data_IF_044774301343
#
_entry.id   IF_044774301343
#
_cell.length_a   1.000
_cell.length_b   1.000
_cell.length_c   1.000
_cell.angle_alpha   90.00
_cell.angle_beta   90.00
_cell.angle_gamma   90.00
#
_symmetry.space_group_name_H-M   'P 1'
#
loop_
_entity.id
_entity.type
_entity.pdbx_description
1 polymer ?
#
# COMPACT_ATOMS: atom_id res chain seq x y z
N UNK A 1 25.10 -0.60 -16.03
CA UNK A 1 23.97 -1.13 -16.88
C UNK A 1 23.23 -2.88 -15.39
N UNK A 2 24.54 -2.88 -14.79
CA UNK A 2 24.21 -4.35 -14.20
C UNK A 2 22.70 -3.75 -13.46
N UNK A 3 22.99 -3.01 -12.21
CA UNK A 3 21.44 -2.38 -11.40
C UNK A 3 20.34 -1.97 -12.00
N UNK A 4 20.50 -1.30 -13.10
CA UNK A 4 19.06 -1.28 -13.97
C UNK A 4 18.30 -2.51 -14.39
N UNK A 5 19.51 -3.80 -14.76
CA UNK A 5 18.29 -4.93 -14.45
C UNK A 5 18.08 -5.37 -13.63
N UNK A 6 18.70 -5.09 -12.82
CA UNK A 6 18.14 -5.99 -10.70
C UNK A 6 16.90 -5.02 -11.04
N UNK A 7 16.83 -3.64 -11.01
CA UNK A 7 15.60 -3.24 -11.13
C UNK A 7 14.43 -3.36 -11.88
N UNK A 8 14.76 -3.91 -12.95
CA UNK A 8 13.46 -4.62 -14.18
C UNK A 8 13.18 -5.71 -13.27
N UNK A 9 14.22 -6.66 -12.84
CA UNK A 9 13.80 -7.59 -12.13
C UNK A 9 12.58 -7.69 -11.41
N UNK A 10 13.35 -6.51 -10.38
CA UNK A 10 12.26 -6.60 -9.22
C UNK A 10 11.15 -6.24 -9.20
N UNK A 11 10.86 -5.31 -10.20
CA UNK A 11 9.22 -5.03 -10.99
C UNK A 11 8.66 -6.33 -11.55
N UNK A 12 9.30 -7.31 -12.26
CA UNK A 12 8.77 -8.76 -12.54
C UNK A 12 8.31 -9.59 -11.63
N UNK A 13 10.08 -9.27 -10.54
CA UNK A 13 9.15 -10.23 -9.71
C UNK A 13 8.07 -9.85 -8.70
N UNK A 14 7.91 -8.48 -7.99
CA UNK A 14 6.71 -8.24 -7.48
C UNK A 14 5.50 -8.09 -7.64
N UNK A 15 5.37 -8.48 -8.89
CA UNK A 15 4.11 -9.00 -9.81
C UNK A 15 4.20 -10.63 -9.57
N UNK A 16 4.93 -11.34 -9.05
CA UNK A 16 5.10 -13.05 -9.04
C UNK A 16 4.56 -12.74 -7.38
N UNK A 17 5.09 -12.20 -6.13
CA UNK A 17 5.03 -11.97 -5.25
C UNK A 17 3.62 -11.82 -4.84
N UNK A 18 2.87 -10.37 -5.20
CA UNK A 18 1.43 -10.13 -5.48
C UNK A 18 0.72 -11.44 -5.56
N UNK A 19 0.53 -11.96 -6.48
CA UNK A 19 0.10 -12.99 -6.72
C UNK A 19 -0.01 -14.46 -6.10
N UNK A 20 1.51 -14.76 -5.40
CA UNK A 20 1.77 -15.50 -4.40
C UNK A 20 1.32 -15.55 -2.73
N UNK A 21 1.12 -13.64 -2.66
CA UNK A 21 0.50 -13.77 -1.64
C UNK A 21 -1.28 -13.73 -1.63
N UNK A 22 -1.89 -13.05 -3.28
CA UNK A 22 -2.84 -13.59 -2.94
C UNK A 22 -3.45 -14.52 -2.80
N UNK A 23 -3.10 -16.09 -3.26
CA UNK A 23 -2.79 -17.12 -3.60
C UNK A 23 -3.46 -17.36 -2.26
N UNK A 24 -1.69 -17.63 -1.66
CA UNK A 24 -1.96 -17.81 -0.07
C UNK A 24 -3.16 -17.27 0.97
N UNK A 25 -3.53 -16.10 0.65
CA UNK A 25 -4.50 -15.36 1.43
C UNK A 25 -6.05 -16.10 0.84
N UNK A 26 -6.01 -16.68 0.09
CA UNK A 26 -6.90 -17.72 -0.90
C UNK A 26 -7.26 -18.74 -0.35
N UNK A 27 -6.12 -18.95 0.39
CA UNK A 27 -5.87 -20.99 0.65
C UNK A 27 -6.56 -20.81 1.82
N UNK A 28 -6.26 -19.85 2.84
CA UNK A 28 -6.67 -19.26 4.18
C UNK A 28 -8.24 -18.96 4.36
N UNK A 29 -9.15 -18.31 3.20
CA UNK A 29 -9.98 -17.74 3.06
C UNK A 29 -9.68 -16.37 4.10
N UNK A 30 -8.72 -15.68 3.62
CA UNK A 30 -8.68 -14.29 4.00
C UNK A 30 -8.54 -13.77 2.97
N UNK A 31 -8.60 -13.60 1.74
CA UNK A 31 -8.52 -12.51 0.79
C UNK A 31 -9.10 -12.02 0.79
N UNK A 32 -10.18 -11.27 1.08
CA UNK A 32 -10.39 -10.15 1.61
C UNK A 32 -9.55 -8.93 2.47
N UNK A 33 -8.90 -9.62 3.33
CA UNK A 33 -8.20 -8.64 4.15
C UNK A 33 -6.81 -8.04 3.11
N UNK A 34 -6.57 -8.65 1.82
CA UNK A 34 -5.34 -7.96 1.40
C UNK A 34 -6.53 -7.55 0.00
N UNK A 35 -7.25 -7.20 -0.63
CA UNK A 35 -8.01 -8.02 -1.49
C UNK A 35 -7.73 -5.86 -2.15
N UNK A 36 -7.55 -5.64 -3.63
CA UNK A 36 -7.11 -4.84 -4.20
C UNK A 36 -6.02 -4.42 -3.70
N UNK A 37 -4.96 -4.92 -2.89
CA UNK A 37 -3.62 -4.25 -2.63
C UNK A 37 -2.54 -5.17 -3.05
N UNK A 38 -1.82 -4.19 -4.08
CA UNK A 38 -0.63 -4.59 -4.75
C UNK A 38 0.23 -3.82 -3.94
N UNK A 39 1.91 -4.41 -4.20
CA UNK A 39 3.40 -3.96 -3.69
C UNK A 39 4.25 -3.74 -4.97
N UNK A 40 5.26 -2.53 -4.97
CA UNK A 40 6.60 -3.17 -5.59
C UNK A 40 7.64 -3.60 -5.07
N UNK A 41 7.67 -4.62 -4.69
CA UNK A 41 8.68 -5.18 -3.90
C UNK A 41 10.64 -4.75 -4.61
N UNK A 42 11.05 -3.82 -3.99
CA UNK A 42 12.45 -3.40 -4.42
C UNK A 42 13.95 -3.79 -3.83
N UNK A 43 14.84 -4.14 -3.95
CA UNK A 43 15.87 -3.87 -3.90
C UNK A 43 16.97 -3.25 -3.41
N UNK A 44 16.83 -2.72 -1.49
CA UNK A 44 17.48 -1.24 -1.62
C UNK A 44 18.45 -0.86 -1.92
N UNK A 45 19.64 -2.00 -1.98
CA UNK A 45 20.60 -1.56 -2.31
C UNK A 45 20.92 -1.30 -4.13
N UNK A 46 20.15 -1.88 -4.44
CA UNK A 46 20.33 -1.60 -6.26
C UNK A 46 19.62 -0.31 -6.60
N UNK A 47 18.48 0.27 -5.85
CA UNK A 47 17.81 0.95 -6.17
C UNK A 47 18.44 3.18 -6.02
N UNK A 48 18.27 3.71 -6.25
CA UNK A 48 18.84 4.95 -6.13
C UNK A 48 17.66 5.64 -4.61
N UNK A 49 18.23 6.32 -3.89
CA UNK A 49 17.60 6.68 -2.65
C UNK A 49 16.13 7.09 -3.12
N UNK A 50 15.41 6.35 -2.38
CA UNK A 50 14.10 7.19 -2.45
C UNK A 50 13.42 8.77 -1.82
N UNK A 51 12.95 9.03 -2.32
CA UNK A 51 12.34 10.33 -1.96
C UNK A 51 11.29 10.55 -0.91
N UNK A 52 11.63 9.89 0.40
CA UNK A 52 10.44 9.65 1.15
C UNK A 52 10.43 10.67 2.37
N UNK A 53 9.50 11.41 2.85
CA UNK A 53 9.24 12.62 3.73
C UNK A 53 9.25 12.16 4.90
N UNK A 54 9.16 10.57 5.07
CA UNK A 54 9.24 10.25 6.50
C UNK A 54 8.17 9.11 6.37
N UNK A 55 7.66 8.54 7.93
CA UNK A 55 6.49 7.53 8.01
C UNK A 55 5.27 8.51 8.29
N UNK A 56 4.33 7.83 7.67
CA UNK A 56 3.08 8.65 7.59
C UNK A 56 1.93 7.82 8.72
N UNK A 57 1.35 8.25 8.96
CA UNK A 57 0.08 7.77 10.19
C UNK A 57 -1.06 7.26 9.33
N UNK A 58 -0.69 5.61 9.30
CA UNK A 58 -2.10 5.21 7.89
C UNK A 58 -3.09 5.44 8.85
N UNK A 59 -4.29 4.95 7.77
CA UNK A 59 -5.39 4.82 8.54
C UNK A 59 -5.68 3.72 9.23
N UNK A 60 -6.24 3.02 10.11
CA UNK A 60 -6.28 1.77 10.70
C UNK A 60 -6.59 0.59 9.72
N UNK A 61 -7.83 0.58 8.67
CA UNK A 61 -7.59 -0.18 7.52
C UNK A 61 -7.09 -0.48 6.45
N UNK A 62 -6.07 0.98 6.40
CA UNK A 62 -4.74 0.81 5.41
C UNK A 62 -3.63 -0.03 6.15
N UNK A 63 -3.41 0.56 7.21
CA UNK A 63 -2.30 -0.17 7.73
C UNK A 63 -2.72 -1.57 8.52
N UNK A 64 -3.87 -2.15 8.65
CA UNK A 64 -4.37 -3.57 8.74
C UNK A 64 -4.14 -4.47 7.39
N UNK A 65 -4.04 -4.00 6.31
CA UNK A 65 -3.61 -4.34 4.75
C UNK A 65 -2.19 -4.63 4.68
N UNK A 66 -1.13 -3.22 4.65
CA UNK A 66 0.27 -3.51 5.08
C UNK A 66 0.48 -4.61 5.92
N UNK A 67 -0.40 -4.79 7.01
CA UNK A 67 0.20 -5.92 7.68
C UNK A 67 0.12 -7.00 7.58
N UNK A 68 -0.94 -7.48 6.91
CA UNK A 68 -1.47 -8.43 5.95
C UNK A 68 -0.19 -8.94 5.18
N UNK A 69 -0.38 -8.00 4.32
CA UNK A 69 0.87 -8.39 3.15
C UNK A 69 1.92 -8.58 3.68
N UNK A 70 2.71 -7.90 5.02
CA UNK A 70 3.94 -8.04 5.39
C UNK A 70 4.07 -9.68 6.09
N UNK A 71 3.17 -10.28 6.62
CA UNK A 71 3.43 -11.20 7.83
C UNK A 71 2.82 -12.46 6.25
N UNK A 72 2.31 -11.90 5.54
CA UNK A 72 2.06 -13.28 4.12
C UNK A 72 3.28 -13.59 3.67
N UNK A 73 3.94 -12.27 3.50
CA UNK A 73 5.51 -12.63 2.53
C UNK A 73 6.26 -12.87 3.41
N UNK A 74 6.32 -12.53 4.69
CA UNK A 74 7.54 -12.97 6.04
C UNK A 74 7.00 -15.01 5.52
N UNK A 75 6.12 -15.17 5.54
CA UNK A 75 5.71 -16.63 5.72
C UNK A 75 6.29 -17.75 4.33
N UNK A 76 6.21 -16.68 2.88
CA UNK A 76 6.73 -16.88 1.64
C UNK A 76 8.26 -16.76 1.72
N UNK A 77 8.68 -15.54 2.58
CA UNK A 77 10.03 -15.26 2.34
C UNK A 77 10.76 -14.84 3.62
N UNK A 78 11.16 -16.16 4.88
CA UNK A 78 11.42 -16.09 5.72
C UNK A 78 12.88 -15.20 6.06
N UNK A 79 13.68 -15.10 4.94
CA UNK A 79 14.83 -14.35 5.37
C UNK A 79 14.55 -13.02 4.31
N UNK A 80 13.73 -12.63 4.48
CA UNK A 80 13.54 -11.25 4.30
C UNK A 80 12.11 -10.38 4.75
N UNK A 81 12.91 -9.36 4.68
CA UNK A 81 11.65 -8.13 6.08
C UNK A 81 11.20 -6.89 4.81
N UNK A 82 10.23 -6.65 5.24
CA UNK A 82 9.86 -5.72 4.10
C UNK A 82 10.03 -4.02 4.82
N UNK A 83 10.75 -3.19 4.46
CA UNK A 83 10.28 -1.78 4.75
C UNK A 83 9.28 -0.90 4.05
N UNK A 84 8.62 -0.34 4.29
CA UNK A 84 7.05 0.43 3.50
C UNK A 84 7.72 1.73 3.43
N UNK A 85 7.27 2.48 2.14
CA UNK A 85 7.16 3.60 1.66
C UNK A 85 6.09 3.69 1.63
N UNK A 86 5.22 3.88 2.61
CA UNK A 86 3.98 4.38 2.42
C UNK A 86 3.60 5.35 1.68
N UNK A 87 3.79 6.46 1.77
CA UNK A 87 3.31 7.61 0.89
C UNK A 87 3.90 7.51 -0.68
N UNK A 88 4.31 6.69 -1.17
CA UNK A 88 4.73 6.08 -2.75
C UNK A 88 3.80 5.27 -3.14
N UNK A 89 3.36 5.52 -4.22
CA UNK A 89 2.29 4.68 -4.81
C UNK A 89 1.40 5.52 -5.60
N UNK A 90 0.10 4.70 -5.99
CA UNK A 90 -1.17 5.26 -6.54
C UNK A 90 -2.14 4.64 -6.06
N UNK A 91 -3.25 5.06 -6.11
CA UNK A 91 -4.35 4.58 -5.59
C UNK A 91 -5.73 5.28 -6.27
N UNK A 92 -6.60 4.19 -6.38
CA UNK A 92 -7.70 4.76 -7.24
C UNK A 92 -9.04 4.42 -5.99
N UNK A 93 -9.84 5.54 -5.54
CA UNK A 93 -10.45 5.51 -4.28
C UNK A 93 -12.47 6.06 -5.36
N UNK A 94 -13.09 5.46 -4.86
CA UNK A 94 -14.54 5.30 -5.92
C UNK A 94 -15.26 6.51 -3.94
N UNK A 95 -15.62 7.54 -4.24
CA UNK A 95 -16.25 8.20 -3.20
C UNK A 95 -17.95 8.22 -3.36
N UNK A 96 -18.37 7.62 -2.39
CA UNK A 96 -20.31 7.83 -2.15
C UNK A 96 -20.82 8.65 -1.36
N UNK A 97 -21.23 9.77 -2.07
CA UNK A 97 -22.00 10.89 -1.33
C UNK A 97 -23.60 10.52 -0.86
N UNK A 98 -23.53 11.51 -0.28
CA UNK A 98 -25.28 11.35 0.52
C UNK A 98 -26.30 11.53 -0.41
N UNK A 99 -26.02 12.67 -1.34
CA UNK A 99 -26.61 13.42 -2.89
C UNK A 99 -27.10 12.12 -3.58
N UNK A 100 -26.53 11.04 -3.42
CA UNK A 100 -26.55 9.88 -4.37
C UNK A 100 -25.39 9.64 -5.23
N UNK A 101 -24.45 10.79 -5.20
CA UNK A 101 -23.15 10.78 -6.27
C UNK A 101 -22.55 10.36 -6.16
N UNK A 102 -22.05 9.01 -7.08
CA UNK A 102 -20.06 8.58 -7.09
C UNK A 102 -19.45 9.53 -7.50
N UNK A 103 -18.53 9.25 -7.55
CA UNK A 103 -16.69 9.58 -7.91
C UNK A 103 -16.46 9.20 -7.60
N UNK A 104 -15.04 8.41 -8.78
CA UNK A 104 -13.91 7.72 -8.57
C UNK A 104 -12.84 8.48 -9.21
N UNK A 105 -11.55 8.38 -8.38
CA UNK A 105 -10.72 9.28 -8.41
C UNK A 105 -9.68 8.25 -8.62
N UNK A 106 -8.62 8.19 -9.60
CA UNK A 106 -7.66 6.89 -9.96
C UNK A 106 -6.58 8.08 -10.23
N UNK A 107 -5.42 7.20 -9.92
CA UNK A 107 -3.98 7.53 -9.80
C UNK A 107 -3.81 8.91 -8.42
N UNK A 108 -4.33 8.81 -7.73
CA UNK A 108 -4.39 10.03 -6.09
C UNK A 108 -3.21 8.83 -5.47
N UNK A 109 -2.24 10.32 -4.84
CA UNK A 109 -1.53 9.73 -4.43
C UNK A 109 -1.67 9.30 -2.77
N UNK A 110 -1.01 8.08 -2.14
CA UNK A 110 -1.48 7.28 -1.06
C UNK A 110 -2.12 7.75 0.28
N UNK A 111 -1.19 9.57 0.15
CA UNK A 111 -1.39 10.25 1.50
C UNK A 111 -2.37 10.76 1.42
N UNK A 112 -3.21 11.67 -0.04
CA UNK A 112 -4.43 12.14 -0.04
C UNK A 112 -5.32 11.43 0.05
N UNK A 113 -5.32 9.71 -0.30
CA UNK A 113 -6.37 9.13 -0.24
C UNK A 113 -6.35 8.76 1.57
N UNK A 114 -5.34 8.34 2.12
CA UNK A 114 -4.95 8.14 3.57
C UNK A 114 -5.94 9.29 4.43
N UNK A 115 -6.08 10.61 3.84
CA UNK A 115 -6.63 11.74 4.69
C UNK A 115 -7.69 11.54 4.15
N UNK A 116 -8.49 11.42 3.21
CA UNK A 116 -9.77 11.24 2.58
C UNK A 116 -10.35 10.38 3.76
N UNK A 117 -9.27 9.36 4.25
CA UNK A 117 -9.94 8.00 4.93
C UNK A 117 -10.64 8.76 6.22
N UNK A 118 -9.77 9.09 6.76
CA UNK A 118 -10.23 10.13 8.01
C UNK A 118 -11.26 11.08 8.08
N UNK A 119 -11.24 11.14 7.27
CA UNK A 119 -12.97 12.25 6.93
C UNK A 119 -14.34 11.32 6.90
N UNK A 120 -14.11 10.20 6.51
CA UNK A 120 -15.03 9.43 6.98
C UNK A 120 -15.44 9.38 8.35
N UNK A 121 -14.86 8.80 9.25
CA UNK A 121 -15.15 9.08 10.63
C UNK A 121 -15.54 10.17 11.33
N UNK A 122 -14.75 11.55 11.24
CA UNK A 122 -15.30 12.81 11.15
C UNK A 122 -15.06 13.54 10.21
N UNK A 123 -16.10 14.23 10.32
CA UNK A 123 -16.84 15.14 9.43
C UNK A 123 -15.99 16.05 9.22
N UNK A 124 -14.97 16.94 10.48
CA UNK A 124 -14.15 18.51 10.83
C UNK A 124 -13.11 17.58 11.32
N UNK A 125 -11.86 18.01 10.54
CA UNK A 125 -10.77 17.89 11.62
C UNK A 125 -10.11 19.58 11.58
N UNK A 126 -9.10 19.71 12.76
CA UNK A 126 -8.09 20.84 13.19
C UNK A 126 -7.31 20.41 12.36
N UNK A 127 -6.21 21.26 11.75
CA UNK A 127 -5.25 21.04 10.87
C UNK A 127 -3.88 19.83 12.39
N UNK A 128 -3.99 20.73 13.69
CA UNK A 128 -3.18 19.64 14.56
C UNK A 128 -3.24 18.29 14.47
N UNK A 129 -4.54 18.39 14.83
CA UNK A 129 -5.26 16.52 14.81
C UNK A 129 -5.52 16.17 13.92
N UNK A 130 -4.88 16.37 12.97
CA UNK A 130 -4.89 15.58 11.57
C UNK A 130 -3.29 15.18 11.38
N UNK A 131 -2.86 16.17 11.73
CA UNK A 131 -0.94 15.82 11.81
C UNK A 131 -0.60 15.48 12.68
N UNK A 132 -1.43 14.68 13.89
CA UNK A 132 -1.12 14.03 15.13
C UNK A 132 -1.45 12.58 14.19
#
# INVERSE_FOLDING_TARGET
MQQCKIMIQDLQDSRFNNRSIQDKLRDVGREKDAANFDAILISDHFWPPLQSEGGMNLHPQVESRFNTYSDTYKILKPNKTIEWESQLGYVSITLDFDCGVSRTFDDLSPALANLIMFFQETPKWSLPALAE
#
